data_IF_999944996413
#
_entry.id   IF_999944996413
#
_cell.length_a   1.000
_cell.length_b   1.000
_cell.length_c   1.000
_cell.angle_alpha   90.00
_cell.angle_beta   90.00
_cell.angle_gamma   90.00
#
_symmetry.space_group_name_H-M   'P 1'
#
loop_
_entity.id
_entity.type
_entity.pdbx_description
1 polymer ?
#
# COMPACT_ATOMS: atom_id res chain seq x y z
N UNK A 1 -64.96 -45.36 -3.89
CA UNK A 1 -64.13 -47.24 -4.28
C UNK A 1 -65.05 -47.97 -3.28
N UNK A 2 -66.06 -48.52 -4.20
CA UNK A 2 -67.16 -49.14 -3.44
C UNK A 2 -66.50 -50.72 -3.34
N UNK A 3 -66.62 -51.36 -2.51
CA UNK A 3 -65.66 -52.40 -1.78
C UNK A 3 -67.03 -53.46 -3.16
N UNK A 4 -66.37 -54.53 -4.13
CA UNK A 4 -66.86 -55.49 -4.68
C UNK A 4 -67.89 -56.61 -3.74
N UNK A 5 -68.84 -56.76 -4.08
CA UNK A 5 -69.52 -58.28 -2.29
C UNK A 5 -68.65 -59.42 -2.83
N UNK A 6 -68.86 -59.41 -1.58
CA UNK A 6 -67.71 -60.81 -1.33
C UNK A 6 -69.01 -61.77 -1.66
N UNK A 7 -68.13 -62.73 -2.73
CA UNK A 7 -69.24 -63.64 -3.52
C UNK A 7 -69.12 -65.24 -1.66
N UNK A 8 -69.99 -65.40 -1.49
CA UNK A 8 -70.88 -65.90 -0.14
C UNK A 8 -69.89 -67.11 -0.70
N UNK A 9 -69.34 -67.82 -0.07
CA UNK A 9 -68.57 -68.89 -0.27
C UNK A 9 -70.00 -70.19 0.96
N UNK A 10 -70.65 -70.43 0.19
CA UNK A 10 -71.41 -71.47 0.97
C UNK A 10 -70.17 -72.87 0.76
N UNK A 11 -69.72 -72.64 2.04
CA UNK A 11 -68.15 -74.02 2.35
C UNK A 11 -69.53 -75.40 2.53
N UNK A 12 -69.29 -75.88 1.51
CA UNK A 12 -70.49 -77.40 1.50
C UNK A 12 -68.94 -77.94 2.44
N UNK A 13 -69.20 -78.75 3.62
CA UNK A 13 -68.26 -79.70 4.19
C UNK A 13 -67.19 -80.53 2.57
N UNK A 14 -66.19 -79.84 2.47
CA UNK A 14 -65.41 -80.97 1.27
C UNK A 14 -64.45 -81.62 2.60
N UNK A 15 -64.83 -83.07 2.25
CA UNK A 15 -64.00 -84.81 3.09
C UNK A 15 -62.65 -84.26 2.93
N UNK A 16 -62.04 -83.17 1.62
CA UNK A 16 -60.50 -83.32 1.41
C UNK A 16 -60.24 -82.43 2.38
N UNK A 17 -58.73 -82.45 3.19
CA UNK A 17 -57.83 -81.64 3.69
C UNK A 17 -57.15 -80.91 3.37
N UNK A 18 -58.21 -79.67 2.49
CA UNK A 18 -57.38 -78.73 1.89
C UNK A 18 -56.05 -78.21 2.07
N UNK A 19 -56.18 -78.08 4.08
CA UNK A 19 -54.91 -77.43 4.78
C UNK A 19 -53.36 -78.03 4.80
N UNK A 20 -53.51 -79.33 4.69
CA UNK A 20 -52.66 -80.73 4.93
C UNK A 20 -51.82 -80.20 3.46
N UNK A 21 -52.94 -79.96 2.26
CA UNK A 21 -52.01 -79.93 0.75
C UNK A 21 -51.63 -78.36 0.57
N UNK A 22 -52.23 -77.17 1.11
CA UNK A 22 -51.61 -76.31 1.17
C UNK A 22 -50.92 -75.58 2.08
N UNK A 23 -49.94 -76.57 2.97
CA UNK A 23 -48.91 -76.04 4.07
C UNK A 23 -47.83 -76.01 2.96
N UNK A 24 -46.93 -75.00 3.66
CA UNK A 24 -45.35 -75.22 2.95
C UNK A 24 -44.68 -76.30 3.39
N UNK A 25 -44.76 -77.01 4.21
CA UNK A 25 -44.06 -78.43 4.43
C UNK A 25 -44.52 -79.32 4.32
N UNK A 26 -45.47 -79.05 2.98
CA UNK A 26 -46.42 -80.83 2.59
C UNK A 26 -44.94 -81.47 1.60
N UNK A 27 -44.38 -82.85 2.07
CA UNK A 27 -43.84 -83.66 1.23
C UNK A 27 -44.48 -84.90 0.98
N UNK A 28 -45.33 -85.08 -0.54
CA UNK A 28 -45.51 -86.06 -1.05
C UNK A 28 -45.38 -87.44 -0.67
N UNK A 29 -43.87 -87.99 -0.69
CA UNK A 29 -43.41 -88.81 -0.07
C UNK A 29 -43.99 -88.84 2.29
N UNK A 30 -43.97 -88.24 2.30
CA UNK A 30 -44.44 -88.21 3.83
C UNK A 30 -45.98 -88.67 4.14
N UNK A 31 -46.54 -87.98 3.00
CA UNK A 31 -48.15 -87.94 3.20
C UNK A 31 -48.56 -89.90 2.52
N UNK A 32 -47.54 -90.16 1.44
CA UNK A 32 -47.85 -91.13 1.15
C UNK A 32 -47.61 -92.44 1.72
N UNK A 33 -46.75 -92.04 3.08
CA UNK A 33 -46.22 -93.36 3.74
C UNK A 33 -47.05 -92.83 4.72
N UNK A 34 -47.29 -91.76 5.14
CA UNK A 34 -48.54 -92.02 6.40
C UNK A 34 -50.24 -92.47 6.17
N UNK A 35 -50.50 -92.72 4.81
CA UNK A 35 -51.30 -93.24 4.00
C UNK A 35 -51.21 -94.86 4.40
N UNK A 36 -50.47 -95.25 3.61
CA UNK A 36 -49.70 -96.91 3.95
C UNK A 36 -49.84 -97.03 5.48
N UNK A 37 -49.87 -96.49 6.35
CA UNK A 37 -49.23 -96.76 7.40
C UNK A 37 -51.06 -96.77 7.93
N UNK A 38 -51.53 -95.72 7.66
CA UNK A 38 -52.74 -95.10 8.22
C UNK A 38 -54.05 -96.71 7.46
N UNK A 39 -53.52 -96.82 6.46
CA UNK A 39 -54.53 -98.42 5.62
C UNK A 39 -54.38 -99.77 5.99
N UNK A 40 -52.85 -100.13 6.33
CA UNK A 40 -52.65 -101.00 6.58
C UNK A 40 -52.31 -101.96 8.13
N UNK A 41 -52.41 -102.49 8.65
CA UNK A 41 -51.79 -103.63 9.88
C UNK A 41 -50.93 -104.18 9.59
N UNK A 42 -49.54 -103.88 10.82
CA UNK A 42 -48.26 -104.76 10.66
C UNK A 42 -48.56 -106.13 10.06
N UNK A 43 -49.45 -107.16 11.11
CA UNK A 43 -49.54 -108.20 10.66
C UNK A 43 -49.84 -108.40 8.97
N UNK A 44 -50.53 -107.54 8.65
CA UNK A 44 -50.76 -107.82 6.67
C UNK A 44 -50.43 -108.20 5.86
N UNK A 45 -50.08 -109.45 5.53
CA UNK A 45 -49.37 -110.25 4.20
C UNK A 45 -50.32 -110.83 3.70
N UNK A 46 -50.69 -110.53 2.47
CA UNK A 46 -49.50 -109.55 1.45
C UNK A 46 -50.46 -107.77 1.42
N UNK A 47 -49.58 -106.44 1.61
CA UNK A 47 -49.68 -105.26 1.75
C UNK A 47 -50.43 -104.70 1.15
N UNK A 48 -51.55 -103.83 0.94
CA UNK A 48 -52.75 -103.49 0.33
C UNK A 48 -52.42 -102.44 0.10
N UNK A 49 -51.45 -101.79 -0.93
CA UNK A 49 -51.63 -100.59 -1.67
C UNK A 49 -52.60 -100.08 -2.42
N UNK A 50 -53.76 -101.17 -2.53
CA UNK A 50 -54.91 -100.37 -3.30
C UNK A 50 -55.72 -99.90 -2.87
N UNK A 51 -56.08 -100.14 -1.65
CA UNK A 51 -56.66 -98.79 -0.99
C UNK A 51 -56.16 -97.64 -0.85
N UNK A 52 -54.69 -97.15 -0.55
CA UNK A 52 -54.36 -95.76 -0.47
C UNK A 52 -54.74 -94.87 -1.90
N UNK A 53 -54.33 -96.25 -2.30
CA UNK A 53 -53.92 -95.56 -4.21
C UNK A 53 -55.69 -95.12 -4.72
N UNK A 54 -56.63 -95.70 -4.01
CA UNK A 54 -58.13 -95.81 -4.78
C UNK A 54 -58.42 -94.51 -3.69
N UNK A 55 -57.52 -93.83 -2.48
CA UNK A 55 -58.54 -92.67 -1.74
C UNK A 55 -57.66 -91.90 -2.34
N UNK A 56 -56.01 -91.67 -2.72
CA UNK A 56 -55.42 -90.69 -3.20
C UNK A 56 -56.08 -90.18 -4.54
N UNK A 57 -56.34 -91.26 -5.55
CA UNK A 57 -56.83 -90.96 -6.83
C UNK A 57 -58.22 -90.35 -6.80
N UNK A 58 -59.30 -90.52 -5.74
CA UNK A 58 -59.96 -89.81 -5.64
C UNK A 58 -60.18 -88.65 -5.05
N UNK A 59 -59.21 -88.42 -4.25
CA UNK A 59 -58.92 -87.05 -3.48
C UNK A 59 -57.89 -86.01 -4.99
N UNK A 60 -57.64 -86.92 -5.46
CA UNK A 60 -56.71 -85.57 -7.07
C UNK A 60 -58.40 -85.30 -7.83
N UNK A 61 -58.66 -86.69 -8.07
CA UNK A 61 -59.87 -86.47 -9.09
C UNK A 61 -61.09 -85.54 -8.58
N UNK A 62 -61.18 -85.18 -7.62
CA UNK A 62 -61.93 -84.50 -6.71
C UNK A 62 -61.54 -83.09 -6.83
N UNK A 63 -60.30 -82.92 -6.59
CA UNK A 63 -59.38 -81.89 -6.56
C UNK A 63 -59.69 -81.06 -7.70
N UNK A 64 -59.27 -82.02 -9.00
CA UNK A 64 -59.34 -81.62 -10.41
C UNK A 64 -60.60 -80.80 -10.78
N UNK A 65 -61.54 -81.53 -10.14
CA UNK A 65 -62.60 -81.29 -10.68
C UNK A 65 -63.13 -80.24 -10.16
N UNK A 66 -62.93 -79.89 -8.61
CA UNK A 66 -62.90 -78.68 -8.26
C UNK A 66 -62.46 -77.43 -8.91
N UNK A 67 -61.05 -77.16 -8.91
CA UNK A 67 -60.44 -76.80 -9.63
C UNK A 67 -61.29 -76.68 -11.42
N UNK A 68 -61.40 -77.48 -11.86
CA UNK A 68 -61.87 -77.59 -13.07
C UNK A 68 -63.51 -76.55 -13.26
N UNK A 69 -64.36 -76.92 -11.93
CA UNK A 69 -65.75 -76.04 -11.57
C UNK A 69 -65.51 -74.57 -11.78
N UNK A 70 -64.44 -74.45 -10.33
CA UNK A 70 -64.21 -72.80 -9.89
C UNK A 70 -63.64 -72.21 -10.87
N UNK A 71 -62.45 -72.78 -11.86
CA UNK A 71 -62.08 -72.25 -13.18
C UNK A 71 -63.15 -71.92 -13.76
N UNK A 72 -63.76 -73.08 -14.30
CA UNK A 72 -65.08 -72.52 -15.22
C UNK A 72 -66.14 -71.75 -14.96
N UNK A 73 -66.49 -71.77 -13.95
CA UNK A 73 -67.65 -70.92 -13.42
C UNK A 73 -66.93 -69.52 -13.47
N UNK A 74 -65.71 -69.16 -12.91
CA UNK A 74 -65.38 -68.26 -12.42
C UNK A 74 -64.12 -68.05 -13.58
N UNK A 75 -63.94 -68.65 -14.34
CA UNK A 75 -63.19 -68.14 -15.85
C UNK A 75 -63.57 -66.64 -16.39
N UNK A 76 -64.84 -66.16 -16.04
CA UNK A 76 -65.21 -64.70 -16.44
C UNK A 76 -64.09 -63.97 -16.20
N UNK A 77 -64.56 -64.06 -14.10
CA UNK A 77 -64.18 -62.82 -13.54
C UNK A 77 -62.43 -62.99 -13.33
N UNK A 78 -61.74 -63.98 -13.43
CA UNK A 78 -60.42 -64.23 -13.98
C UNK A 78 -59.82 -63.49 -15.11
N UNK A 79 -60.40 -63.34 -15.85
CA UNK A 79 -59.85 -62.99 -16.99
C UNK A 79 -60.35 -61.60 -17.35
N UNK A 80 -61.79 -61.32 -16.45
CA UNK A 80 -61.67 -59.62 -16.54
C UNK A 80 -61.24 -58.91 -15.44
N UNK A 81 -60.35 -59.67 -14.56
CA UNK A 81 -59.40 -59.39 -13.18
C UNK A 81 -57.67 -59.40 -14.16
N UNK A 82 -57.54 -60.40 -14.93
CA UNK A 82 -56.30 -60.46 -15.60
C UNK A 82 -56.43 -59.41 -16.40
N UNK A 83 -57.19 -58.93 -17.55
CA UNK A 83 -56.94 -58.14 -18.61
C UNK A 83 -57.38 -56.52 -17.62
N UNK A 84 -58.24 -56.01 -16.44
CA UNK A 84 -58.20 -55.20 -15.82
C UNK A 84 -56.92 -55.02 -15.38
N UNK A 85 -56.10 -55.40 -14.66
CA UNK A 85 -54.36 -55.53 -14.09
C UNK A 85 -53.44 -54.89 -15.46
N UNK A 86 -53.93 -55.68 -15.98
CA UNK A 86 -52.88 -55.43 -17.45
C UNK A 86 -53.52 -53.84 -17.96
N UNK A 87 -54.86 -54.01 -18.23
CA UNK A 87 -55.27 -52.30 -18.50
C UNK A 87 -54.66 -50.99 -17.96
N UNK A 88 -54.81 -51.63 -16.52
CA UNK A 88 -54.14 -50.06 -15.62
C UNK A 88 -52.73 -50.37 -15.46
N UNK A 89 -52.00 -51.49 -15.19
CA UNK A 89 -50.82 -51.76 -15.56
C UNK A 89 -49.59 -50.90 -17.01
N UNK A 90 -50.52 -51.01 -18.60
CA UNK A 90 -50.48 -49.84 -19.45
C UNK A 90 -50.54 -49.01 -18.99
N UNK A 91 -51.86 -48.43 -18.59
CA UNK A 91 -52.37 -46.82 -18.56
C UNK A 91 -51.09 -46.48 -17.67
N UNK A 92 -50.84 -47.03 -15.92
CA UNK A 92 -49.63 -46.41 -15.45
C UNK A 92 -48.17 -46.37 -16.22
N UNK A 93 -47.92 -47.18 -17.00
CA UNK A 93 -46.76 -46.87 -17.18
C UNK A 93 -46.65 -46.04 -18.88
N UNK A 94 -47.46 -45.89 -19.34
CA UNK A 94 -47.60 -44.65 -20.25
C UNK A 94 -48.02 -43.27 -19.55
N UNK A 95 -49.07 -43.28 -19.00
CA UNK A 95 -48.47 -42.08 -18.22
C UNK A 95 -47.25 -41.82 -17.65
N UNK A 96 -46.30 -42.91 -16.99
CA UNK A 96 -45.00 -42.57 -16.45
C UNK A 96 -44.24 -42.04 -17.37
N UNK A 97 -44.32 -43.00 -18.94
CA UNK A 97 -43.10 -42.61 -19.75
C UNK A 97 -43.41 -41.46 -20.36
N UNK A 98 -45.14 -40.75 -20.60
CA UNK A 98 -45.24 -39.73 -20.40
C UNK A 98 -44.65 -38.36 -19.54
N UNK A 99 -44.57 -38.92 -18.29
CA UNK A 99 -43.74 -38.02 -17.50
C UNK A 99 -42.48 -37.88 -17.48
N UNK A 100 -41.87 -39.08 -18.09
CA UNK A 100 -40.45 -39.25 -18.06
C UNK A 100 -40.34 -38.49 -19.07
N UNK A 101 -40.63 -38.70 -20.48
CA UNK A 101 -39.93 -37.62 -21.65
C UNK A 101 -40.11 -35.95 -21.52
N UNK A 102 -41.04 -35.88 -20.95
CA UNK A 102 -41.80 -34.53 -20.56
C UNK A 102 -40.52 -33.68 -19.26
N UNK A 103 -40.63 -34.39 -18.42
CA UNK A 103 -38.99 -34.13 -17.45
C UNK A 103 -37.82 -34.43 -18.41
N UNK A 104 -37.54 -35.18 -18.92
CA UNK A 104 -35.96 -35.49 -19.79
C UNK A 104 -36.24 -33.99 -20.72
N UNK A 105 -37.05 -33.80 -21.86
CA UNK A 105 -37.16 -32.77 -22.05
C UNK A 105 -37.02 -31.50 -21.88
N UNK A 106 -38.14 -31.02 -21.05
CA UNK A 106 -37.48 -29.82 -19.76
C UNK A 106 -35.95 -30.10 -19.19
N UNK A 107 -35.44 -30.96 -18.74
CA UNK A 107 -34.26 -31.09 -18.37
C UNK A 107 -32.86 -30.88 -19.78
N UNK A 108 -33.27 -31.31 -20.68
CA UNK A 108 -32.55 -30.80 -21.84
C UNK A 108 -32.34 -29.24 -22.38
N UNK A 109 -34.19 -28.74 -22.33
CA UNK A 109 -34.27 -27.04 -22.14
C UNK A 109 -33.26 -26.33 -21.25
N UNK A 110 -33.63 -26.74 -19.81
CA UNK A 110 -32.63 -26.22 -18.91
C UNK A 110 -30.86 -26.34 -18.92
N UNK A 111 -30.61 -27.39 -19.28
CA UNK A 111 -29.00 -27.89 -20.22
C UNK A 111 -28.62 -26.33 -21.34
N UNK A 112 -29.76 -26.84 -21.90
CA UNK A 112 -29.58 -25.34 -23.14
C UNK A 112 -29.59 -24.30 -22.52
N UNK A 113 -30.58 -23.67 -22.28
CA UNK A 113 -30.61 -22.77 -22.08
C UNK A 113 -30.43 -21.70 -20.87
N UNK A 114 -29.78 -22.91 -20.06
CA UNK A 114 -28.85 -21.60 -18.53
C UNK A 114 -27.57 -22.60 -18.43
N UNK A 115 -27.78 -23.83 -18.57
CA UNK A 115 -26.02 -24.19 -18.29
C UNK A 115 -25.36 -23.76 -19.08
N UNK A 116 -25.25 -24.00 -20.51
CA UNK A 116 -24.76 -23.56 -21.60
C UNK A 116 -24.41 -21.91 -21.79
N UNK A 117 -25.72 -21.32 -21.86
CA UNK A 117 -25.41 -19.72 -21.58
C UNK A 117 -24.35 -19.31 -20.18
N UNK A 118 -25.00 -20.29 -19.34
CA UNK A 118 -23.66 -19.66 -17.56
C UNK A 118 -22.46 -20.14 -18.26
N UNK A 119 -22.00 -21.29 -19.13
CA UNK A 119 -20.76 -21.30 -19.39
C UNK A 119 -20.46 -19.92 -19.79
N UNK A 120 -21.17 -19.69 -21.46
CA UNK A 120 -20.57 -18.94 -22.19
C UNK A 120 -20.83 -17.73 -21.32
N UNK A 121 -21.24 -17.20 -20.23
CA UNK A 121 -21.44 -16.12 -19.42
C UNK A 121 -19.68 -15.88 -18.81
N UNK A 122 -19.68 -16.96 -18.03
CA UNK A 122 -18.49 -17.29 -17.16
C UNK A 122 -17.33 -16.89 -17.99
N UNK A 123 -16.99 -17.14 -19.38
CA UNK A 123 -15.78 -17.17 -20.13
C UNK A 123 -16.27 -15.82 -20.44
N UNK A 124 -16.93 -14.77 -21.11
CA UNK A 124 -17.29 -13.36 -21.56
C UNK A 124 -16.86 -12.28 -19.74
N UNK A 125 -17.28 -13.54 -18.69
CA UNK A 125 -16.60 -12.61 -17.48
C UNK A 125 -14.92 -12.89 -17.12
N UNK A 126 -14.19 -13.74 -17.57
CA UNK A 126 -13.13 -13.76 -17.63
C UNK A 126 -12.30 -12.55 -18.30
N UNK A 127 -13.27 -12.97 -19.94
CA UNK A 127 -12.73 -11.91 -20.60
C UNK A 127 -12.44 -10.58 -20.15
N UNK A 128 -13.76 -9.90 -20.02
CA UNK A 128 -13.96 -8.74 -19.23
C UNK A 128 -13.10 -8.19 -17.90
N UNK A 129 -13.34 -9.34 -16.92
CA UNK A 129 -11.89 -8.88 -16.16
C UNK A 129 -10.45 -8.97 -15.82
N UNK A 130 -10.14 -9.68 -17.63
CA UNK A 130 -8.98 -9.65 -18.26
C UNK A 130 -9.18 -8.04 -18.97
N UNK A 131 -9.58 -7.85 -19.65
CA UNK A 131 -9.97 -6.38 -20.17
C UNK A 131 -10.18 -5.37 -19.27
N UNK A 132 -10.50 -5.55 -17.72
CA UNK A 132 -10.65 -4.13 -17.00
C UNK A 132 -9.38 -4.46 -16.27
N UNK A 133 -8.32 -5.28 -15.79
CA UNK A 133 -7.14 -5.46 -15.30
C UNK A 133 -6.08 -4.93 -16.78
N UNK A 134 -6.35 -5.03 -17.93
CA UNK A 134 -5.19 -4.46 -18.33
C UNK A 134 -5.88 -3.21 -18.95
N UNK A 135 -6.90 -2.61 -18.56
CA UNK A 135 -8.13 -0.98 -18.78
C UNK A 135 -7.48 -0.23 -17.76
N UNK A 136 -7.24 -1.11 -16.39
CA UNK A 136 -6.91 -0.10 -15.42
C UNK A 136 -5.45 -0.18 -14.93
N UNK A 137 -4.48 -1.10 -15.72
CA UNK A 137 -2.75 -1.13 -15.50
C UNK A 137 -2.60 0.16 -16.85
N UNK A 138 -3.23 0.32 -17.82
CA UNK A 138 -2.97 0.99 -18.51
C UNK A 138 -3.08 2.82 -18.91
N UNK A 139 -4.38 2.74 -17.82
CA UNK A 139 -4.62 4.24 -17.35
C UNK A 139 -3.52 4.66 -15.96
N UNK A 140 -3.08 3.50 -15.59
CA UNK A 140 -1.86 4.16 -14.46
C UNK A 140 -0.62 4.49 -14.99
N UNK A 141 -0.39 3.53 -15.90
CA UNK A 141 0.81 3.39 -16.62
C UNK A 141 0.34 5.00 -17.89
N UNK A 142 -0.22 5.62 -18.27
CA UNK A 142 -0.60 6.50 -19.13
C UNK A 142 -0.43 7.70 -18.20
N UNK A 143 -0.99 7.83 -16.89
CA UNK A 143 -0.62 8.86 -16.37
C UNK A 143 0.85 8.84 -15.63
N UNK A 144 1.43 7.65 -14.84
CA UNK A 144 2.70 8.01 -15.00
C UNK A 144 3.10 7.99 -16.08
N UNK A 145 3.48 7.56 -17.20
CA UNK A 145 4.24 8.57 -18.66
C UNK A 145 3.99 9.93 -18.93
N UNK A 146 2.47 9.98 -18.46
CA UNK A 146 2.20 11.91 -18.48
C UNK A 146 3.29 12.99 -17.55
N UNK A 147 2.96 12.09 -16.62
CA UNK A 147 3.72 13.03 -15.33
C UNK A 147 5.62 12.74 -15.77
N UNK A 148 6.05 11.58 -16.22
CA UNK A 148 7.30 11.64 -16.41
C UNK A 148 7.76 12.53 -17.84
N UNK A 149 6.93 12.97 -18.61
CA UNK A 149 6.97 14.09 -19.90
C UNK A 149 6.62 14.98 -19.17
N UNK A 150 5.78 15.85 -18.42
CA UNK A 150 5.65 16.67 -17.60
C UNK A 150 7.31 17.45 -16.88
N UNK A 151 7.48 16.02 -16.42
CA UNK A 151 8.45 16.70 -15.42
C UNK A 151 10.16 16.44 -16.47
N UNK A 152 9.87 16.30 -17.25
CA UNK A 152 10.85 16.17 -18.79
C UNK A 152 10.63 17.83 -19.23
N UNK A 153 9.52 18.34 -19.63
CA UNK A 153 9.23 19.24 -20.01
C UNK A 153 9.79 20.49 -18.80
N UNK A 154 9.11 20.51 -17.80
CA UNK A 154 9.65 21.26 -16.54
C UNK A 154 11.11 21.31 -16.24
N UNK A 155 11.97 19.74 -16.45
CA UNK A 155 13.57 20.55 -16.23
C UNK A 155 13.92 20.88 -17.39
N UNK A 156 13.30 20.89 -18.19
CA UNK A 156 14.53 21.27 -19.63
C UNK A 156 14.05 22.81 -19.08
N UNK A 157 12.69 23.56 -18.69
CA UNK A 157 12.96 24.92 -18.80
C UNK A 157 14.27 25.81 -17.71
N UNK A 158 14.75 24.66 -16.75
CA UNK A 158 15.75 24.45 -16.03
C UNK A 158 17.18 24.98 -16.68
N UNK A 159 17.19 24.22 -17.76
CA UNK A 159 18.51 24.22 -18.53
C UNK A 159 18.78 24.80 -19.94
N UNK A 160 17.53 25.86 -20.50
CA UNK A 160 17.60 26.34 -21.76
C UNK A 160 18.23 27.19 -21.85
N UNK A 161 19.46 27.61 -23.03
CA UNK A 161 20.10 28.38 -23.62
C UNK A 161 19.05 29.67 -24.06
N UNK A 162 18.76 30.35 -23.22
CA UNK A 162 17.97 31.30 -23.31
C UNK A 162 16.87 31.91 -21.92
N UNK A 163 16.92 31.02 -21.07
CA UNK A 163 16.85 31.72 -19.65
C UNK A 163 17.66 32.75 -18.84
N UNK A 164 17.48 33.98 -19.40
CA UNK A 164 18.38 35.09 -18.93
C UNK A 164 17.54 35.56 -17.50
N UNK A 165 16.22 34.67 -17.03
CA UNK A 165 16.03 34.28 -15.57
C UNK A 165 15.38 33.05 -15.46
N UNK A 166 16.29 32.09 -14.77
CA UNK A 166 16.20 31.25 -14.11
C UNK A 166 14.28 31.08 -13.20
N UNK A 167 13.39 30.49 -14.20
CA UNK A 167 12.31 30.30 -13.76
C UNK A 167 12.28 28.95 -11.85
N UNK A 168 12.96 29.29 -11.10
CA UNK A 168 13.11 29.11 -9.83
C UNK A 168 12.00 28.74 -9.34
N UNK A 169 10.55 29.07 -9.81
CA UNK A 169 9.51 28.09 -9.61
C UNK A 169 9.48 26.70 -10.40
N UNK A 170 10.13 26.83 -11.23
CA UNK A 170 10.39 25.37 -11.97
C UNK A 170 10.99 24.15 -10.68
N UNK A 171 11.54 24.44 -9.88
CA UNK A 171 12.26 23.88 -9.42
C UNK A 171 11.59 22.74 -8.33
N UNK A 172 10.15 24.20 -8.04
CA UNK A 172 9.32 23.84 -7.02
C UNK A 172 7.98 22.84 -7.74
N UNK A 173 7.75 23.44 -8.88
CA UNK A 173 7.01 22.25 -9.80
C UNK A 173 7.45 21.14 -10.24
N UNK A 174 8.72 20.75 -10.32
CA UNK A 174 8.81 19.65 -10.45
C UNK A 174 9.33 18.36 -9.31
N UNK A 175 9.51 19.17 -8.08
CA UNK A 175 9.59 18.29 -7.08
C UNK A 175 7.50 17.86 -6.92
N UNK A 176 6.58 18.92 -6.69
CA UNK A 176 5.46 18.40 -6.66
C UNK A 176 5.30 16.87 -8.06
N UNK A 177 5.64 17.39 -9.37
CA UNK A 177 5.84 16.57 -10.45
C UNK A 177 5.85 14.93 -9.74
N UNK A 178 7.49 14.87 -9.12
CA UNK A 178 8.06 14.02 -8.68
C UNK A 178 7.61 13.19 -7.03
N UNK A 179 6.52 14.04 -6.36
CA UNK A 179 6.00 13.68 -5.39
C UNK A 179 4.77 13.05 -6.27
N UNK A 180 4.04 13.73 -7.00
CA UNK A 180 2.95 13.06 -7.54
C UNK A 180 3.01 11.31 -8.17
N UNK A 181 4.29 11.49 -8.67
CA UNK A 181 4.47 9.81 -9.11
C UNK A 181 5.18 8.96 -8.09
N UNK A 182 5.58 9.39 -7.36
CA UNK A 182 6.10 8.60 -5.97
C UNK A 182 4.50 8.16 -5.36
N UNK A 183 3.84 9.37 -5.68
CA UNK A 183 2.21 8.78 -4.75
C UNK A 183 1.77 7.85 -5.59
N UNK A 184 1.56 7.67 -6.90
CA UNK A 184 1.15 6.50 -7.78
C UNK A 184 2.05 5.53 -7.90
N UNK A 185 3.66 5.52 -7.64
CA UNK A 185 4.44 4.36 -7.20
C UNK A 185 4.19 3.88 -6.50
N UNK A 186 3.82 4.08 -5.23
CA UNK A 186 4.04 4.00 -3.80
C UNK A 186 2.56 2.92 -2.97
N UNK A 187 1.57 3.54 -4.07
CA UNK A 187 0.46 3.12 -3.76
C UNK A 187 -0.09 1.24 -4.05
N UNK A 188 0.80 0.66 -3.41
CA UNK A 188 0.70 -0.68 -3.64
C UNK A 188 -0.33 -1.77 -4.11
N UNK A 189 -1.05 -1.56 -2.55
CA UNK A 189 -1.59 -2.49 -1.86
C UNK A 189 -2.77 -2.63 -3.18
N UNK A 190 -3.49 -4.24 -2.64
CA UNK A 190 -4.62 -4.51 -3.77
C UNK A 190 -5.54 -3.24 -4.01
N UNK A 191 -6.13 -2.71 -4.84
CA UNK A 191 -7.36 -1.94 -5.98
C UNK A 191 -6.74 -0.45 -5.63
N UNK A 192 -5.37 -0.34 -5.46
CA UNK A 192 -4.48 1.02 -5.29
C UNK A 192 -4.33 0.98 -7.03
N UNK A 193 -4.19 1.98 -7.29
CA UNK A 193 -3.60 2.80 -8.90
C UNK A 193 -2.09 2.12 -9.31
N UNK A 194 -1.24 2.05 -8.16
CA UNK A 194 0.00 1.33 -7.80
C UNK A 194 -0.07 -0.18 -8.11
N UNK A 195 -0.66 -1.01 -7.99
CA UNK A 195 -0.79 -2.20 -8.05
C UNK A 195 -0.29 -3.03 -8.72
N UNK A 196 0.64 -3.60 -9.45
CA UNK A 196 0.84 -4.47 -10.61
C UNK A 196 1.91 -3.37 -11.41
N UNK A 197 2.24 -2.34 -11.41
CA UNK A 197 2.91 -1.20 -12.07
C UNK A 197 4.42 -1.14 -11.88
N UNK A 198 5.10 -2.12 -11.03
CA UNK A 198 6.69 -2.53 -10.95
C UNK A 198 6.71 -3.81 -11.70
N UNK A 199 5.91 -4.56 -11.92
CA UNK A 199 5.91 -5.26 -13.26
C UNK A 199 5.98 -4.89 -14.53
N UNK A 200 5.91 -3.45 -14.98
CA UNK A 200 6.02 -2.76 -16.30
C UNK A 200 7.47 -2.31 -16.58
N UNK A 201 8.06 -3.44 -17.84
CA UNK A 201 9.32 -2.74 -18.07
C UNK A 201 9.63 -1.19 -18.53
N UNK A 202 8.12 -0.75 -19.02
CA UNK A 202 8.16 1.20 -19.30
C UNK A 202 8.40 1.55 -18.02
N UNK A 203 7.48 0.96 -17.19
CA UNK A 203 7.89 2.06 -15.64
C UNK A 203 9.14 2.28 -14.87
N UNK A 204 9.62 0.65 -14.66
CA UNK A 204 11.20 0.68 -14.35
C UNK A 204 11.69 1.69 -15.18
N UNK A 205 11.99 1.45 -16.42
CA UNK A 205 13.12 2.31 -17.24
C UNK A 205 12.67 4.04 -16.95
N UNK A 206 11.04 4.23 -16.62
CA UNK A 206 10.80 5.69 -16.90
C UNK A 206 11.24 6.14 -15.13
N UNK A 207 11.58 5.26 -14.11
CA UNK A 207 11.65 5.52 -12.88
C UNK A 207 13.68 5.43 -12.82
N UNK A 208 14.14 5.08 -13.78
CA UNK A 208 15.38 4.44 -13.54
C UNK A 208 16.27 5.90 -14.82
N UNK A 209 15.59 5.75 -15.75
CA UNK A 209 15.96 6.54 -16.51
C UNK A 209 15.83 8.27 -16.22
N UNK A 210 14.58 8.58 -15.87
CA UNK A 210 14.12 9.93 -15.63
C UNK A 210 14.05 10.24 -14.32
N UNK A 211 12.96 9.50 -14.03
CA UNK A 211 12.93 9.83 -12.13
C UNK A 211 13.97 10.00 -11.67
N UNK A 212 15.11 8.97 -11.17
CA UNK A 212 16.25 9.23 -10.39
C UNK A 212 17.21 9.83 -10.54
N UNK A 213 17.87 10.78 -12.01
CA UNK A 213 18.19 11.46 -12.23
C UNK A 213 17.79 12.45 -12.01
N UNK A 214 16.65 12.72 -12.79
CA UNK A 214 16.16 14.54 -12.75
C UNK A 214 16.11 14.57 -11.21
N UNK A 215 15.11 13.84 -10.20
CA UNK A 215 15.14 13.80 -8.68
C UNK A 215 16.46 14.23 -7.95
N UNK A 216 17.90 13.44 -8.67
CA UNK A 216 18.95 13.43 -7.91
C UNK A 216 19.57 14.75 -8.43
N UNK A 217 19.41 15.16 -9.93
CA UNK A 217 19.98 16.72 -10.25
C UNK A 217 19.30 17.74 -9.92
N UNK A 218 17.82 17.47 -9.33
CA UNK A 218 17.37 18.69 -8.99
C UNK A 218 17.64 18.99 -7.38
N UNK A 219 17.76 17.71 -6.52
CA UNK A 219 18.43 17.49 -5.46
C UNK A 219 20.14 18.56 -5.29
N UNK A 220 20.72 18.00 -6.36
CA UNK A 220 22.48 18.53 -6.45
C UNK A 220 21.88 20.26 -7.28
N UNK A 221 21.30 20.95 -7.71
CA UNK A 221 21.05 21.60 -8.18
C UNK A 221 20.78 22.67 -6.59
N UNK A 222 19.76 22.23 -6.32
CA UNK A 222 19.01 22.96 -5.15
C UNK A 222 19.90 23.42 -3.52
N UNK A 223 20.87 22.19 -3.65
CA UNK A 223 22.25 22.23 -2.64
C UNK A 223 23.50 22.93 -3.03
N UNK A 224 23.47 23.10 -4.19
CA UNK A 224 24.29 24.13 -4.87
C UNK A 224 23.71 25.66 -4.84
N UNK A 225 22.68 25.76 -5.09
CA UNK A 225 21.73 27.15 -4.78
C UNK A 225 22.35 27.86 -3.58
N UNK A 226 21.91 27.19 -2.58
CA UNK A 226 21.88 27.31 -1.12
C UNK A 226 23.53 27.37 -0.45
N UNK A 227 24.50 26.56 -1.36
CA UNK A 227 25.55 26.25 -0.94
C UNK A 227 26.54 28.25 -1.55
N UNK A 228 26.29 28.47 -2.61
CA UNK A 228 26.21 29.75 -3.97
C UNK A 228 26.02 30.91 -3.10
N UNK A 229 24.98 30.82 -2.31
CA UNK A 229 24.04 32.18 -1.16
C UNK A 229 24.67 33.09 -0.85
N UNK A 230 24.84 34.36 -1.45
CA UNK A 230 25.47 35.19 -0.78
C UNK A 230 24.92 36.78 -1.17
N UNK A 231 24.50 37.76 -0.72
CA UNK A 231 24.46 38.52 -0.31
C UNK A 231 25.26 40.33 -0.87
N UNK A 232 26.02 40.16 -1.80
CA UNK A 232 27.40 41.65 -1.26
C UNK A 232 26.48 42.46 -0.83
N UNK A 233 27.12 43.35 0.16
CA UNK A 233 26.25 44.68 0.61
C UNK A 233 25.63 45.84 -0.73
N UNK A 234 26.61 45.52 -1.68
CA UNK A 234 26.26 46.92 -2.87
C UNK A 234 25.03 45.77 -3.98
N UNK A 235 24.34 44.88 -3.57
CA UNK A 235 23.59 44.60 -4.19
C UNK A 235 22.36 45.23 -4.66
N UNK A 236 21.87 45.71 -5.02
CA UNK A 236 20.49 46.40 -5.63
C UNK A 236 19.18 45.80 -5.37
N UNK A 237 18.11 46.22 -4.26
CA UNK A 237 17.00 45.59 -4.22
C UNK A 237 16.42 44.51 -5.21
N UNK A 238 16.65 44.69 -6.17
CA UNK A 238 15.32 43.82 -7.43
C UNK A 238 16.76 42.50 -7.14
N UNK A 239 18.05 42.42 -7.34
CA UNK A 239 18.84 41.56 -7.00
C UNK A 239 18.63 40.99 -5.49
N UNK A 240 18.35 41.09 -4.44
CA UNK A 240 18.31 40.65 -3.35
C UNK A 240 17.39 40.25 -3.04
N UNK A 241 15.96 40.61 -3.83
CA UNK A 241 14.67 39.87 -4.09
C UNK A 241 14.80 38.66 -5.35
N UNK A 242 15.37 38.79 -6.36
CA UNK A 242 16.05 37.64 -6.24
C UNK A 242 16.70 36.59 -6.24
N UNK A 243 17.44 36.54 -5.19
CA UNK A 243 18.55 36.07 -4.93
C UNK A 243 17.31 35.19 -3.33
N UNK A 244 16.60 35.87 -2.92
CA UNK A 244 15.42 35.30 -1.90
C UNK A 244 14.67 34.69 -2.83
N UNK A 245 13.87 34.58 -3.80
CA UNK A 245 13.01 34.20 -4.66
C UNK A 245 13.84 32.60 -4.76
N UNK A 246 15.36 32.47 -5.38
CA UNK A 246 15.77 31.77 -5.74
C UNK A 246 16.22 30.96 -4.16
N UNK A 247 16.53 31.25 -3.25
CA UNK A 247 16.92 30.47 -1.71
C UNK A 247 15.29 29.61 -1.95
N UNK A 248 14.48 30.45 -1.32
CA UNK A 248 12.89 30.04 -1.37
C UNK A 248 12.56 28.62 -2.17
N UNK A 249 12.90 28.74 -3.39
CA UNK A 249 12.49 27.68 -4.00
C UNK A 249 13.54 26.62 -3.87
N UNK A 250 14.84 27.04 -3.76
CA UNK A 250 15.89 25.74 -3.11
C UNK A 250 15.61 24.86 -2.16
N UNK A 251 15.40 25.86 -0.70
CA UNK A 251 14.60 25.21 0.31
C UNK A 251 13.69 24.71 0.09
N UNK A 252 12.65 25.27 -0.49
CA UNK A 252 11.08 24.60 -0.73
C UNK A 252 11.02 23.00 -1.59
N UNK A 253 11.96 23.20 -2.85
CA UNK A 253 12.64 22.06 -3.43
C UNK A 253 12.80 20.86 -2.48
N UNK A 254 14.33 21.54 -1.50
CA UNK A 254 14.94 20.31 -0.89
C UNK A 254 13.78 19.58 0.42
N UNK A 255 12.92 20.80 1.05
CA UNK A 255 11.94 20.19 2.24
C UNK A 255 10.64 19.34 1.10
N UNK A 256 10.59 19.35 0.28
CA UNK A 256 9.55 18.68 -0.58
C UNK A 256 10.11 17.24 -1.15
N UNK A 257 11.70 17.03 -1.38
CA UNK A 257 12.46 15.86 -2.16
C UNK A 257 12.94 14.99 -0.83
N UNK A 258 12.99 15.69 0.76
CA UNK A 258 13.44 14.44 1.33
C UNK A 258 12.53 13.55 1.46
N UNK A 259 13.33 12.37 1.81
CA UNK A 259 12.86 11.34 2.18
C UNK A 259 11.76 11.15 3.24
N UNK A 260 10.56 10.57 2.53
CA UNK A 260 9.33 10.18 2.86
C UNK A 260 8.97 8.42 3.71
N UNK A 261 10.04 8.02 2.90
CA UNK A 261 9.75 6.45 2.27
C UNK A 261 9.97 5.59 3.80
N UNK A 262 8.59 5.26 4.39
CA UNK A 262 9.17 4.23 5.85
C UNK A 262 9.62 4.90 7.01
N UNK A 263 8.97 6.27 6.79
CA UNK A 263 9.27 7.44 8.73
C UNK A 263 7.68 7.41 8.70
N UNK A 264 7.15 7.53 10.20
CA UNK A 264 6.32 7.59 10.27
C UNK A 264 5.73 8.65 10.85
N UNK A 265 4.71 9.82 9.94
CA UNK A 265 4.65 11.39 9.66
C UNK A 265 4.58 12.54 11.15
N UNK A 266 4.63 11.51 12.47
CA UNK A 266 5.19 12.40 13.34
C UNK A 266 6.23 12.46 13.38
N UNK A 267 7.06 11.75 12.75
CA UNK A 267 8.84 11.93 13.15
C UNK A 267 9.58 11.99 12.00
N UNK A 268 9.07 12.62 10.77
CA UNK A 268 9.43 13.20 9.98
C UNK A 268 10.24 14.46 10.00
N UNK A 269 12.00 14.57 9.63
CA UNK A 269 12.13 15.71 9.70
C UNK A 269 13.00 16.10 8.13
N UNK A 270 13.43 16.82 7.65
CA UNK A 270 13.77 17.40 5.84
C UNK A 270 15.11 17.48 6.21
N UNK A 271 15.80 15.49 6.07
CA UNK A 271 17.37 15.69 6.33
C UNK A 271 17.62 16.47 4.86
N UNK A 272 17.35 16.14 3.92
CA UNK A 272 18.37 16.86 2.88
C UNK A 272 18.26 18.34 2.67
N UNK A 273 17.25 19.02 3.22
CA UNK A 273 17.12 20.38 3.98
C UNK A 273 18.39 20.66 4.90
N UNK A 274 18.38 20.20 6.06
CA UNK A 274 18.79 20.80 7.52
C UNK A 274 20.30 19.96 6.91
N UNK A 275 20.75 19.12 6.24
CA UNK A 275 22.18 18.89 5.80
C UNK A 275 23.17 20.24 4.70
N UNK A 276 22.19 20.46 4.13
CA UNK A 276 22.25 21.54 2.98
C UNK A 276 22.97 22.89 3.98
N UNK A 277 22.09 23.00 4.39
CA UNK A 277 21.88 24.16 5.42
C UNK A 277 23.57 24.03 6.53
N UNK A 278 22.63 22.92 7.53
CA UNK A 278 24.28 22.90 8.59
C UNK A 278 25.66 22.71 7.13
N UNK A 279 25.36 22.35 5.99
CA UNK A 279 27.00 22.15 5.47
C UNK A 279 26.95 23.97 5.07
N UNK A 280 26.30 24.62 5.22
CA UNK A 280 26.52 26.31 4.45
C UNK A 280 26.41 26.48 5.60
N UNK A 281 26.41 26.38 6.96
CA UNK A 281 26.94 27.38 7.87
C UNK A 281 27.88 27.11 8.69
N UNK A 282 28.07 25.76 8.40
CA UNK A 282 29.99 25.45 8.89
C UNK A 282 30.63 25.31 8.13
N UNK A 283 30.40 25.69 6.89
CA UNK A 283 31.64 26.06 5.92
C UNK A 283 32.07 27.61 5.87
N UNK A 284 30.82 28.51 6.23
CA UNK A 284 31.20 29.95 6.28
C UNK A 284 31.81 30.11 7.80
N UNK A 285 31.46 28.98 8.93
CA UNK A 285 32.32 28.96 10.27
C UNK A 285 33.57 28.85 9.49
N UNK A 286 34.22 28.01 8.93
CA UNK A 286 35.43 27.57 9.05
C UNK A 286 36.09 28.36 8.01
N UNK A 287 35.35 28.84 6.94
CA UNK A 287 36.18 30.23 6.05
C UNK A 287 36.91 31.15 6.87
N UNK A 288 35.64 31.81 7.64
CA UNK A 288 35.96 32.80 8.88
C UNK A 288 36.97 33.03 9.61
N UNK A 289 36.76 31.81 10.58
CA UNK A 289 37.48 31.31 11.54
C UNK A 289 39.05 31.08 10.59
N UNK A 290 39.44 30.11 9.46
CA UNK A 290 40.96 30.23 8.89
C UNK A 290 41.12 31.32 8.61
N UNK A 291 40.15 32.85 8.11
CA UNK A 291 40.82 34.08 7.55
C UNK A 291 41.11 34.58 8.94
N UNK A 292 40.38 34.76 9.82
CA UNK A 292 40.92 35.31 11.33
C UNK A 292 42.10 34.86 12.27
N UNK A 293 42.27 33.40 11.91
CA UNK A 293 43.35 32.92 12.37
C UNK A 293 44.69 33.03 11.55
N UNK A 294 44.44 33.32 10.19
CA UNK A 294 46.42 33.73 9.64
C UNK A 294 45.94 35.10 9.60
N UNK A 295 45.16 36.31 9.61
CA UNK A 295 45.70 37.76 10.03
C UNK A 295 45.67 38.47 11.41
N UNK A 296 45.08 37.36 12.32
CA UNK A 296 46.14 37.44 13.80
C UNK A 296 47.42 36.78 13.57
N UNK A 297 47.90 36.27 12.85
CA UNK A 297 49.21 36.22 12.47
C UNK A 297 50.11 37.39 11.38
N UNK A 298 48.94 37.93 10.86
CA UNK A 298 49.20 39.07 9.82
C UNK A 298 48.63 39.94 10.30
N UNK A 299 48.69 40.84 10.42
CA UNK A 299 47.62 41.95 11.10
C UNK A 299 47.66 43.32 9.92
N UNK A 300 48.68 43.33 9.62
CA UNK A 300 47.71 44.31 8.25
C UNK A 300 47.12 43.77 7.03
N UNK A 301 46.45 42.47 7.30
CA UNK A 301 45.40 41.60 6.57
C UNK A 301 44.16 41.60 7.22
N UNK A 302 44.04 42.46 8.54
CA UNK A 302 42.68 42.15 9.74
C UNK A 302 41.76 42.69 9.26
N UNK A 303 41.72 43.31 8.43
CA UNK A 303 40.38 45.15 8.36
C UNK A 303 40.13 43.77 6.95
N UNK A 304 40.83 43.16 6.48
CA UNK A 304 40.56 42.67 5.19
C UNK A 304 39.53 41.46 5.48
N UNK A 305 40.00 40.82 6.45
CA UNK A 305 39.59 39.31 7.11
C UNK A 305 38.16 39.72 7.66
N UNK A 306 38.30 40.93 8.60
CA UNK A 306 37.31 40.60 8.95
C UNK A 306 35.88 41.43 8.92
N UNK A 307 36.34 42.00 7.21
CA UNK A 307 35.18 42.48 6.44
C UNK A 307 34.75 41.02 5.83
N UNK A 308 34.71 40.32 5.36
CA UNK A 308 35.05 38.83 5.39
C UNK A 308 34.15 38.20 6.20
N UNK A 309 34.32 38.33 7.27
CA UNK A 309 33.48 37.69 8.53
C UNK A 309 32.60 38.50 8.85
N UNK A 310 32.09 39.40 8.91
CA UNK A 310 31.39 40.35 8.72
C UNK A 310 30.15 39.85 7.66
N UNK A 311 30.84 39.77 6.47
CA UNK A 311 29.79 39.45 5.15
C UNK A 311 29.36 38.20 5.44
N UNK A 312 29.74 37.01 5.80
CA UNK A 312 29.47 36.08 6.31
C UNK A 312 28.22 35.59 7.08
N UNK A 313 28.80 36.41 8.33
CA UNK A 313 27.67 37.05 9.31
C UNK A 313 26.53 37.15 8.69
N UNK A 314 26.59 38.43 7.67
CA UNK A 314 25.72 39.07 7.00
C UNK A 314 24.58 38.51 6.38
N UNK A 315 25.44 37.32 5.50
CA UNK A 315 24.67 36.23 4.68
C UNK A 315 23.84 35.01 5.58
N UNK A 316 24.04 34.57 6.64
CA UNK A 316 23.84 34.11 7.60
C UNK A 316 22.57 34.62 8.35
N UNK A 317 22.53 35.41 8.60
CA UNK A 317 21.50 36.78 9.11
C UNK A 317 20.31 36.85 8.12
N UNK A 318 20.79 37.58 6.90
CA UNK A 318 19.73 37.10 5.64
C UNK A 318 19.36 35.58 5.71
N UNK A 319 20.03 34.83 5.41
CA UNK A 319 19.39 33.76 5.67
C UNK A 319 18.33 32.84 6.50
N UNK A 320 18.36 33.27 8.02
CA UNK A 320 17.83 33.74 9.23
C UNK A 320 16.53 33.77 8.56
N UNK A 321 16.49 35.44 8.43
CA UNK A 321 14.91 36.06 8.23
C UNK A 321 14.28 35.81 6.30
N UNK A 322 15.04 35.30 5.74
CA UNK A 322 14.10 34.25 4.80
C UNK A 322 13.65 32.56 5.11
N UNK A 323 14.54 32.01 6.16
CA UNK A 323 13.88 30.82 6.63
C UNK A 323 12.42 31.16 7.74
N UNK A 324 12.89 32.20 8.52
CA UNK A 324 11.70 32.67 9.03
C UNK A 324 10.08 33.22 8.08
N UNK A 325 10.83 34.15 7.16
CA UNK A 325 9.54 34.49 6.02
C UNK A 325 9.46 33.27 4.99
N UNK A 326 9.70 31.87 4.69
CA UNK A 326 9.34 31.34 3.90
C UNK A 326 8.28 30.18 4.72
N UNK A 327 7.00 29.91 4.40
CA UNK A 327 5.91 28.97 5.43
C UNK A 327 6.16 28.20 5.12
N UNK A 328 6.18 27.50 5.22
CA UNK A 328 6.31 25.41 5.04
C UNK A 328 5.57 24.91 4.09
N UNK A 329 5.85 24.86 2.85
CA UNK A 329 5.03 24.30 1.60
C UNK A 329 4.64 22.85 1.99
N UNK A 330 2.71 22.65 2.05
CA UNK A 330 2.29 21.46 2.22
C UNK A 330 2.57 20.64 1.50
N UNK A 331 3.37 19.65 2.19
CA UNK A 331 4.22 17.98 2.07
C UNK A 331 3.12 17.09 1.40
N UNK A 332 2.61 16.55 0.31
CA UNK A 332 1.42 16.13 -0.12
C UNK A 332 1.30 14.24 0.61
N UNK A 333 2.48 14.00 0.68
CA UNK A 333 2.73 12.88 1.25
C UNK A 333 2.61 12.74 3.10
N UNK A 334 2.70 13.37 3.56
CA UNK A 334 2.87 13.57 5.18
C UNK A 334 1.16 14.43 5.43
N UNK A 335 0.78 13.94 5.80
CA UNK A 335 -0.91 14.28 6.57
C UNK A 335 -0.47 15.09 7.48
N UNK A 336 -1.25 16.48 7.33
CA UNK A 336 -0.94 17.69 7.98
C UNK A 336 -1.63 17.25 9.09
N UNK A 337 -0.97 17.60 10.19
CA UNK A 337 -1.28 17.14 11.53
C UNK A 337 -2.03 18.09 11.74
N UNK A 338 -3.45 17.97 11.73
CA UNK A 338 -4.41 19.35 11.82
C UNK A 338 -4.55 20.03 13.06
N UNK A 339 -3.74 19.99 14.00
CA UNK A 339 -3.53 21.51 14.83
C UNK A 339 -1.79 21.67 15.22
N UNK A 340 -0.85 21.68 14.34
CA UNK A 340 0.30 22.05 15.06
C UNK A 340 0.65 23.71 13.72
N UNK A 341 0.80 25.01 14.69
CA UNK A 341 0.80 25.78 14.30
C UNK A 341 2.00 25.81 13.13
N UNK A 342 2.05 26.59 11.83
CA UNK A 342 3.48 25.99 10.70
C UNK A 342 4.07 26.67 11.60
N UNK A 343 5.02 25.55 11.75
CA UNK A 343 6.23 25.57 12.49
C UNK A 343 7.29 26.14 10.99
N UNK A 344 7.88 27.10 11.40
CA UNK A 344 8.16 28.30 10.68
C UNK A 344 9.90 27.44 10.31
N UNK A 345 10.49 27.33 8.99
CA UNK A 345 11.35 25.94 8.30
C UNK A 345 12.71 25.95 9.48
N UNK A 346 12.76 27.68 10.24
CA UNK A 346 13.68 27.98 10.97
C UNK A 346 13.66 27.01 12.53
N UNK A 347 12.81 26.93 13.10
CA UNK A 347 12.38 26.06 14.60
C UNK A 347 13.10 24.61 14.34
N UNK A 348 12.99 24.34 12.77
CA UNK A 348 13.32 22.79 12.91
C UNK A 348 14.77 22.63 12.63
N UNK A 349 15.40 24.31 12.78
CA UNK A 349 17.41 24.23 12.50
C UNK A 349 17.59 24.64 13.53
N UNK A 350 16.62 25.62 14.42
CA UNK A 350 17.38 26.08 15.39
C UNK A 350 17.26 24.84 16.71
N UNK A 351 15.88 23.70 16.59
CA UNK A 351 16.50 22.86 17.42
C UNK A 351 17.31 21.78 17.10
N UNK A 352 17.75 21.48 16.41
CA UNK A 352 19.10 20.64 15.58
C UNK A 352 20.43 21.34 15.88
N UNK A 353 20.25 22.91 16.04
CA UNK A 353 21.79 23.44 16.54
C UNK A 353 21.30 23.62 18.21
N UNK A 354 20.51 23.36 18.60
CA UNK A 354 20.03 23.81 19.70
C UNK A 354 20.57 25.40 20.78
N UNK A 355 19.67 26.38 19.05
CA UNK A 355 20.54 27.84 19.79
C UNK A 355 19.23 28.76 19.41
N UNK A 356 18.95 29.64 19.84
CA UNK A 356 18.11 30.91 20.06
C UNK A 356 17.99 31.52 18.28
N UNK A 357 18.95 31.50 17.55
CA UNK A 357 19.80 32.33 16.59
C UNK A 357 20.79 31.78 15.99
N UNK A 358 21.29 31.76 14.71
CA UNK A 358 22.17 31.44 14.12
C UNK A 358 23.35 32.25 14.15
N UNK A 359 23.15 33.51 14.04
CA UNK A 359 24.22 34.12 14.46
C UNK A 359 24.70 33.91 15.88
N UNK A 360 24.17 33.78 16.79
CA UNK A 360 24.89 33.81 18.04
C UNK A 360 25.80 32.37 18.10
N UNK A 361 25.08 31.12 17.23
CA UNK A 361 25.96 29.97 16.98
C UNK A 361 27.05 30.48 16.30
N UNK A 362 27.09 31.20 15.41
CA UNK A 362 28.30 31.70 14.48
C UNK A 362 29.27 32.06 15.35
N UNK A 363 29.00 33.07 15.97
CA UNK A 363 30.14 33.82 16.93
C UNK A 363 30.57 33.34 18.16
N UNK A 364 29.75 32.42 18.61
CA UNK A 364 30.12 31.41 20.14
C UNK A 364 31.08 29.93 19.40
N UNK A 365 30.75 29.84 18.24
CA UNK A 365 31.47 28.23 17.82
C UNK A 365 32.72 29.18 17.11
N UNK A 366 32.85 29.92 16.56
CA UNK A 366 33.89 30.78 16.51
C UNK A 366 34.99 31.55 17.46
N UNK A 367 34.19 32.31 18.31
CA UNK A 367 35.45 32.59 19.66
C UNK A 367 35.68 31.00 20.24
N UNK A 368 35.27 29.75 20.18
CA UNK A 368 35.83 28.83 20.96
C UNK A 368 36.94 28.08 20.07
N UNK A 369 36.97 28.61 18.30
CA UNK A 369 37.84 28.09 17.73
C UNK A 369 39.11 29.31 17.93
N UNK A 370 38.89 30.35 17.90
CA UNK A 370 39.75 31.29 17.30
C UNK A 370 40.59 31.13 19.05
N UNK A 371 40.22 31.08 20.18
CA UNK A 371 40.67 31.34 21.49
C UNK A 371 41.74 30.15 21.51
N UNK A 372 41.43 28.94 21.23
CA UNK A 372 43.00 27.61 21.14
C UNK A 372 43.88 28.11 20.21
N UNK A 373 43.53 28.98 19.21
CA UNK A 373 44.88 29.32 18.48
C UNK A 373 45.26 31.13 18.87
N UNK A 374 44.67 31.75 19.57
CA UNK A 374 45.28 32.79 19.98
C UNK A 374 46.05 32.11 21.13
N UNK A 375 45.72 30.95 21.95
CA UNK A 375 46.61 30.41 22.97
C UNK A 375 47.59 30.24 22.43
N UNK A 376 47.76 29.53 21.79
CA UNK A 376 48.87 28.74 20.37
C UNK A 376 50.04 29.95 20.58
N UNK A 377 49.36 31.05 19.43
CA UNK A 377 49.92 31.93 19.37
C UNK A 377 51.06 32.83 20.30
N UNK A 378 50.34 33.10 21.67
CA UNK A 378 50.57 33.88 22.71
C UNK A 378 51.71 32.84 23.04
N UNK A 379 51.71 31.38 23.89
CA UNK A 379 52.25 30.92 24.42
C UNK A 379 53.92 30.03 23.57
N UNK A 380 53.39 30.17 21.99
CA UNK A 380 54.77 30.26 21.41
C UNK A 380 55.91 31.27 21.34
N UNK A 381 55.37 32.67 21.74
CA UNK A 381 56.54 33.64 21.81
C UNK A 381 56.72 34.19 20.50
N UNK A 382 56.93 35.36 20.91
CA UNK A 382 57.60 36.09 19.51
C UNK A 382 57.00 37.32 18.44
N UNK A 383 57.47 37.83 17.64
CA UNK A 383 57.83 39.13 17.20
C UNK A 383 55.88 39.26 17.30
N UNK A 384 55.02 38.18 16.73
CA UNK A 384 53.87 38.33 16.13
C UNK A 384 52.79 38.12 17.53
N UNK A 385 53.16 37.85 18.24
CA UNK A 385 52.51 38.09 20.11
C UNK A 385 52.47 38.93 20.43
N UNK A 386 53.89 39.68 20.17
CA UNK A 386 54.12 41.11 21.05
C UNK A 386 53.88 42.17 20.30
N UNK A 387 53.49 41.97 18.90
CA UNK A 387 52.30 43.00 18.37
C UNK A 387 50.75 43.02 18.30
N UNK A 388 50.56 42.05 18.74
CA UNK A 388 49.49 41.44 19.39
C UNK A 388 49.26 42.57 20.62
N UNK A 389 49.72 42.01 21.70
CA UNK A 389 49.85 42.83 22.64
C UNK A 389 49.65 44.15 22.37
N UNK A 390 50.81 45.03 21.90
CA UNK A 390 51.09 46.18 21.47
C UNK A 390 49.57 46.86 20.94
N UNK A 391 48.77 46.34 19.74
CA UNK A 391 47.53 46.44 19.33
C UNK A 391 46.51 45.66 19.68
N UNK A 392 46.13 45.09 21.08
CA UNK A 392 45.57 44.56 21.85
C UNK A 392 44.20 45.15 21.88
N UNK A 393 44.28 46.66 21.65
CA UNK A 393 43.22 47.64 21.72
C UNK A 393 42.70 47.40 20.61
N UNK A 394 43.11 47.97 19.71
CA UNK A 394 42.92 48.37 17.93
C UNK A 394 42.18 46.98 17.67
N UNK A 395 42.80 45.71 18.12
CA UNK A 395 42.23 44.33 17.65
C UNK A 395 40.42 44.33 18.16
N UNK A 396 41.16 44.59 19.45
CA UNK A 396 39.40 44.41 20.42
C UNK A 396 38.11 45.39 19.93
N UNK A 397 38.92 46.43 19.33
CA UNK A 397 37.89 47.87 18.80
C UNK A 397 37.26 47.06 17.36
N UNK A 398 38.34 46.72 16.58
CA UNK A 398 38.14 46.13 15.20
C UNK A 398 37.21 45.08 15.29
N UNK A 399 37.11 43.89 16.05
CA UNK A 399 35.95 43.11 16.79
C UNK A 399 34.73 43.36 16.75
N UNK A 400 35.06 44.30 17.95
CA UNK A 400 33.99 44.70 18.36
C UNK A 400 32.86 45.22 17.16
N UNK A 401 33.47 46.39 16.48
CA UNK A 401 32.87 46.51 14.98
C UNK A 401 32.52 45.56 14.08
N UNK A 402 33.64 44.72 13.95
CA UNK A 402 32.87 43.37 13.08
C UNK A 402 31.39 43.18 13.74
N UNK A 403 31.64 42.48 15.03
CA UNK A 403 30.25 42.08 15.55
C UNK A 403 29.49 42.65 15.39
N UNK A 404 28.99 44.00 15.71
CA UNK A 404 28.20 45.05 15.69
C UNK A 404 27.75 45.37 14.02
N UNK A 405 28.59 45.13 12.99
CA UNK A 405 28.14 45.41 11.58
C UNK A 405 27.68 43.76 10.85
N UNK A 406 28.79 42.68 11.39
CA UNK A 406 27.58 41.41 10.99
C UNK A 406 26.36 41.00 11.91
N UNK A 407 26.41 41.56 12.96
CA UNK A 407 24.59 41.63 13.10
C UNK A 407 23.56 42.49 12.56
N UNK A 408 24.08 43.46 11.90
CA UNK A 408 23.13 44.22 10.90
C UNK A 408 22.88 43.29 9.47
N UNK A 409 21.50 43.39 9.41
CA UNK A 409 20.93 42.50 8.14
C UNK A 409 21.23 43.78 6.57
N UNK A 410 21.96 43.29 5.81
CA UNK A 410 21.66 44.20 4.71
C UNK A 410 20.65 45.35 4.42
N UNK A 411 20.97 46.40 3.63
CA UNK A 411 20.07 47.25 3.35
C UNK A 411 18.74 46.52 2.45
N UNK A 412 19.09 45.76 1.58
CA UNK A 412 18.23 45.20 0.29
C UNK A 412 17.48 44.46 1.71
N UNK A 413 17.49 44.36 2.98
CA UNK A 413 16.38 43.59 3.48
C UNK A 413 15.29 44.56 4.42
N UNK A 414 15.73 45.85 4.25
CA UNK A 414 16.02 46.80 5.60
C UNK A 414 13.96 47.48 4.93
N UNK A 415 13.57 47.32 4.22
CA UNK A 415 12.83 48.69 3.66
C UNK A 415 11.34 47.75 3.79
N UNK A 416 11.00 47.00 4.49
CA UNK A 416 9.89 46.80 5.13
C UNK A 416 8.89 47.10 5.97
N UNK A 417 7.90 47.81 6.40
CA UNK A 417 7.34 48.17 7.47
C UNK A 417 7.21 47.87 8.48
N UNK A 418 8.00 46.84 9.27
CA UNK A 418 8.04 46.16 10.46
C UNK A 418 9.68 45.98 10.42
N UNK A 419 10.41 46.91 11.33
CA UNK A 419 11.78 46.54 12.02
C UNK A 419 11.89 45.48 12.74
N UNK A 420 12.28 44.23 12.58
CA UNK A 420 12.13 42.97 13.19
C UNK A 420 13.28 43.59 14.44
N UNK A 421 12.44 43.11 15.52
CA UNK A 421 13.08 43.51 16.51
C UNK A 421 14.56 42.70 17.14
N UNK A 422 15.26 43.56 16.21
CA UNK A 422 16.62 42.62 16.16
C UNK A 422 17.55 43.81 16.02
N UNK A 423 17.17 45.00 17.23
CA UNK A 423 18.77 45.86 17.99
C UNK A 423 18.75 44.88 19.02
N UNK A 424 19.08 43.53 18.53
CA UNK A 424 19.43 42.63 19.82
C UNK A 424 20.64 43.26 20.28
N UNK A 425 20.79 43.22 21.51
CA UNK A 425 21.79 43.58 21.87
C UNK A 425 23.08 42.44 21.96
N UNK A 426 23.71 42.69 21.39
CA UNK A 426 25.38 41.82 21.17
C UNK A 426 26.03 41.73 21.64
N UNK A 427 25.92 42.94 23.02
CA UNK A 427 26.59 42.84 23.91
C UNK A 427 27.35 41.25 24.72
N UNK A 428 26.77 40.29 24.41
CA UNK A 428 27.19 39.21 24.62
C UNK A 428 28.18 38.26 24.03
N UNK A 429 27.85 38.53 22.77
CA UNK A 429 28.50 37.94 21.63
C UNK A 429 29.91 38.80 21.53
N UNK A 430 29.52 40.26 21.68
CA UNK A 430 31.11 40.82 21.69
C UNK A 430 31.83 40.66 22.88
N UNK A 431 31.11 40.33 23.94
CA UNK A 431 32.12 39.87 25.00
C UNK A 431 32.91 38.44 25.00
N UNK A 432 32.26 37.65 24.44
CA UNK A 432 32.81 36.24 24.32
C UNK A 432 33.60 36.40 23.30
N UNK A 433 33.59 37.17 22.24
CA UNK A 433 34.59 37.38 20.56
C UNK A 433 35.75 38.10 21.63
N UNK A 434 35.55 39.34 22.00
CA UNK A 434 36.58 39.94 22.49
C UNK A 434 37.75 38.88 23.94
N UNK A 435 36.66 38.38 24.65
CA UNK A 435 37.20 37.24 25.87
C UNK A 435 37.57 36.38 25.29
N UNK A 436 37.68 35.81 23.92
CA UNK A 436 38.61 34.69 23.21
C UNK A 436 39.97 35.57 23.10
N UNK A 437 39.73 36.62 22.15
CA UNK A 437 41.10 37.39 22.21
C UNK A 437 41.49 37.83 23.40
N UNK A 438 41.07 38.80 23.77
CA UNK A 438 41.75 39.59 25.36
C UNK A 438 42.80 38.67 26.13
N UNK A 439 41.87 37.88 26.66
CA UNK A 439 41.61 36.81 27.56
C UNK A 439 42.82 36.10 27.69
N UNK A 440 43.42 35.34 26.49
CA UNK A 440 44.55 34.60 25.88
C UNK A 440 45.72 35.80 25.53
N UNK A 441 45.82 36.93 25.50
CA UNK A 441 46.58 37.66 24.84
C UNK A 441 47.46 38.58 26.30
N UNK A 442 47.02 38.46 27.25
CA UNK A 442 47.02 39.06 29.11
C UNK A 442 47.80 38.29 29.50
N UNK A 443 47.40 36.56 29.50
CA UNK A 443 48.13 35.79 30.65
C UNK A 443 49.52 35.46 30.01
#
# INVERSE_FOLDING_TARGET
MAMPPEPQSVEEPSYIDYETFLSPDFAPASFANSLVLATNNPDDSPLDLSTPLSRVLFDAQEIDSHIHLLTSRSAVPLLQYTQSQTQASKAIVAQLDAQIASLNDSYKQLEREIIDKHAEAEEIRQVALRLWETLRLGRSMGRCLQLGRQLEAQFSELGGPGAGKSDHGALVRCSYTILSLREVLDSKAPGEEGHGLDKLTAIKSLRDAVTVPIERRISEVSERLVREFAIPSSTTFAQGEEARSRLASAVSALYLLSPTAGVQPERWSPRLLLQALDAYVRSALQASTAALSRSLGQLPTLDKSLAEVVSHCQNIASLELILEATETPLHPLVPAPAKQKQHSLIQSLLSRFETSSLISYFWRTMASNISARVQEIASRGGIVARTLRTNSTVVGDAIRQAVVKGGQTPNAFSGGKKKPSVVANWDREIAVMMGSVLNNIGR
#
